data_IF_609643395101
#
_entry.id   IF_609643395101
#
_cell.length_a   1.000
_cell.length_b   1.000
_cell.length_c   1.000
_cell.angle_alpha   90.00
_cell.angle_beta   90.00
_cell.angle_gamma   90.00
#
_symmetry.space_group_name_H-M   'P 1'
#
loop_
_entity.id
_entity.type
_entity.pdbx_description
1 polymer ?
#
# COMPACT_ATOMS: atom_id res chain seq x y z
N UNK A 1 14.75 -18.15 -6.19
CA UNK A 1 15.05 -17.04 -4.79
C UNK A 1 16.68 -16.65 -5.25
N UNK A 2 17.59 -17.82 -4.48
CA UNK A 2 19.04 -17.56 -4.49
C UNK A 2 19.74 -16.72 -5.57
N UNK A 3 19.42 -16.60 -6.62
CA UNK A 3 20.20 -15.91 -7.64
C UNK A 3 20.02 -14.06 -7.18
N UNK A 4 18.99 -13.87 -6.63
CA UNK A 4 18.59 -12.62 -6.41
C UNK A 4 19.75 -12.10 -5.33
N UNK A 5 20.52 -13.19 -4.48
CA UNK A 5 21.60 -12.95 -3.29
C UNK A 5 21.34 -12.45 -2.03
N UNK A 6 21.54 -11.88 -1.48
CA UNK A 6 21.58 -10.91 -0.40
C UNK A 6 20.04 -10.75 -0.13
N UNK A 7 19.70 -11.62 1.61
CA UNK A 7 17.45 -11.83 2.05
C UNK A 7 17.09 -12.59 1.11
N UNK A 8 17.30 -13.50 0.03
CA UNK A 8 16.68 -14.34 -0.90
C UNK A 8 16.52 -15.57 -0.40
N UNK A 9 17.11 -15.67 0.81
CA UNK A 9 16.97 -17.50 1.74
C UNK A 9 16.01 -18.09 1.94
N UNK A 10 14.71 -17.00 1.74
CA UNK A 10 13.26 -17.95 1.96
C UNK A 10 12.46 -17.67 0.46
N UNK A 11 12.97 -16.28 -0.13
CA UNK A 11 12.22 -15.95 -1.28
C UNK A 11 12.47 -14.66 -1.87
N UNK A 12 12.06 -14.26 -3.26
CA UNK A 12 11.92 -12.90 -3.73
C UNK A 12 10.25 -12.64 -4.46
N UNK A 13 9.67 -11.47 -3.89
CA UNK A 13 8.48 -10.93 -3.93
C UNK A 13 9.30 -9.76 -4.89
N UNK A 14 8.65 -9.43 -6.55
CA UNK A 14 8.73 -8.93 -6.96
C UNK A 14 7.70 -7.89 -7.83
N UNK A 15 7.49 -6.72 -7.32
CA UNK A 15 5.89 -6.00 -7.18
C UNK A 15 6.36 -4.71 -8.78
N UNK A 16 5.78 -5.35 -9.98
CA UNK A 16 6.50 -4.64 -11.11
C UNK A 16 4.86 -3.67 -11.58
N UNK A 17 5.24 -2.20 -11.42
CA UNK A 17 4.39 -1.26 -11.98
C UNK A 17 4.34 -0.89 -13.53
N UNK A 18 2.91 -0.55 -13.45
CA UNK A 18 2.03 -0.30 -15.00
C UNK A 18 3.38 0.79 -15.28
N UNK A 19 3.40 0.15 -16.73
CA UNK A 19 4.04 1.29 -17.73
C UNK A 19 3.70 2.39 -18.58
N UNK A 20 4.22 3.09 -20.04
CA UNK A 20 3.85 4.35 -20.60
C UNK A 20 3.81 3.06 -21.89
N UNK A 21 2.69 3.54 -22.49
CA UNK A 21 2.76 3.24 -23.68
C UNK A 21 2.85 3.69 -25.05
N UNK A 22 2.28 3.62 -26.17
CA UNK A 22 2.74 4.51 -27.45
C UNK A 22 1.40 5.80 -27.24
N UNK A 23 0.60 5.54 -26.52
CA UNK A 23 -0.41 6.99 -26.39
C UNK A 23 -0.61 7.34 -24.84
N UNK A 24 -0.85 8.25 -25.12
CA UNK A 24 -1.21 8.85 -23.65
C UNK A 24 -2.88 7.90 -22.63
N UNK A 25 -2.75 7.65 -21.76
CA UNK A 25 -3.37 6.61 -20.87
C UNK A 25 -3.64 7.26 -19.83
N UNK A 26 -3.97 7.21 -18.47
CA UNK A 26 -4.45 7.53 -17.56
C UNK A 26 -5.53 6.73 -16.83
N UNK A 27 -5.80 6.58 -15.22
CA UNK A 27 -6.71 5.70 -14.31
C UNK A 27 -6.81 6.77 -12.97
N UNK A 28 -8.14 6.72 -12.45
CA UNK A 28 -8.38 6.89 -11.41
C UNK A 28 -9.22 5.40 -10.32
N UNK A 29 -8.53 5.33 -9.32
CA UNK A 29 -9.06 4.24 -8.66
C UNK A 29 -9.74 4.72 -7.31
N UNK A 30 -10.84 4.16 -6.79
CA UNK A 30 -11.09 4.67 -5.29
C UNK A 30 -12.04 3.47 -4.97
N UNK A 31 -11.23 3.02 -3.75
CA UNK A 31 -11.70 2.09 -2.56
C UNK A 31 -11.98 2.37 -1.45
N UNK A 32 -13.08 1.59 -1.07
CA UNK A 32 -13.85 1.57 0.51
C UNK A 32 -13.91 0.61 0.86
N UNK A 33 -13.76 0.14 2.04
CA UNK A 33 -14.19 -1.26 2.68
C UNK A 33 -15.23 -0.71 3.99
N UNK A 34 -16.38 -1.52 4.33
CA UNK A 34 -17.20 -1.34 5.65
C UNK A 34 -17.21 -2.79 6.70
N UNK A 35 -16.64 -2.70 7.81
CA UNK A 35 -16.36 -4.00 8.56
C UNK A 35 -17.37 -3.75 9.16
N UNK A 36 -17.99 -5.10 9.60
CA UNK A 36 -19.62 -5.31 9.85
C UNK A 36 -19.16 -5.18 11.68
N UNK A 37 -18.16 -5.26 12.52
CA UNK A 37 -18.05 -4.84 13.86
C UNK A 37 -17.51 -3.48 13.69
N UNK A 38 -17.82 -2.57 14.64
CA UNK A 38 -16.90 -1.29 14.63
C UNK A 38 -15.63 -1.14 15.03
N UNK A 39 -15.17 -1.93 15.83
CA UNK A 39 -14.07 -2.36 16.41
C UNK A 39 -12.82 -2.52 15.16
N UNK A 40 -13.61 -3.22 14.37
CA UNK A 40 -12.10 -3.09 13.52
C UNK A 40 -12.20 -2.30 12.65
N UNK A 41 -11.20 -1.91 12.14
CA UNK A 41 -10.62 -0.69 11.55
C UNK A 41 -11.00 -0.65 9.67
N UNK A 42 -11.41 0.22 9.54
CA UNK A 42 -11.89 0.58 8.02
C UNK A 42 -10.87 1.04 7.39
N UNK A 43 -11.12 0.59 6.13
CA UNK A 43 -10.07 1.04 4.90
C UNK A 43 -10.80 1.72 3.72
N UNK A 44 -9.92 3.20 3.47
CA UNK A 44 -10.04 3.94 2.12
C UNK A 44 -8.75 3.98 1.30
N UNK A 45 -8.97 4.30 -0.27
CA UNK A 45 -7.79 4.05 -0.91
C UNK A 45 -8.35 5.30 -2.35
N UNK A 46 -7.76 6.05 -2.28
CA UNK A 46 -7.46 6.77 -3.83
C UNK A 46 -5.96 6.62 -4.59
N UNK A 47 -6.04 5.95 -6.06
CA UNK A 47 -5.03 6.11 -6.61
C UNK A 47 -5.45 6.99 -8.20
N UNK A 48 -4.42 7.54 -8.42
CA UNK A 48 -4.56 7.80 -9.87
C UNK A 48 -3.01 7.71 -10.27
N UNK A 49 -3.16 7.44 -11.76
CA UNK A 49 -1.99 7.33 -12.74
C UNK A 49 -1.85 8.18 -14.09
N UNK A 50 -1.23 8.61 -14.41
CA UNK A 50 -0.88 8.98 -16.08
C UNK A 50 0.39 8.73 -16.61
N UNK A 51 0.27 8.61 -17.92
CA UNK A 51 1.93 8.21 -18.77
C UNK A 51 0.97 8.43 -20.02
N UNK A 52 2.28 8.11 -20.68
CA UNK A 52 2.38 8.50 -22.43
C UNK A 52 3.53 9.42 -23.36
N UNK A 53 3.48 9.40 -24.29
CA UNK A 53 4.84 10.46 -24.99
C UNK A 53 4.36 11.52 -24.75
N UNK A 54 5.14 11.88 -23.85
CA UNK A 54 5.55 13.72 -23.65
C UNK A 54 6.15 14.64 -25.14
N UNK A 55 6.90 13.69 -25.93
CA UNK A 55 7.46 13.99 -27.30
C UNK A 55 7.71 13.01 -27.82
N UNK A 56 8.24 13.02 -29.46
CA UNK A 56 8.34 11.63 -30.31
C UNK A 56 9.83 10.78 -29.46
N UNK A 57 10.54 10.87 -28.64
CA UNK A 57 11.32 10.47 -27.77
C UNK A 57 11.33 10.16 -26.46
N UNK A 58 10.56 11.17 -25.82
CA UNK A 58 10.34 11.09 -24.52
C UNK A 58 9.31 10.77 -23.74
N UNK A 59 9.02 9.79 -23.19
CA UNK A 59 7.58 9.49 -22.50
C UNK A 59 7.91 10.04 -20.93
N UNK A 60 6.94 9.62 -20.18
CA UNK A 60 6.41 9.77 -18.70
C UNK A 60 5.65 8.79 -18.25
N UNK A 61 5.33 8.74 -16.88
CA UNK A 61 4.69 7.96 -16.02
C UNK A 61 4.81 8.53 -15.00
N UNK A 62 3.47 8.86 -14.35
CA UNK A 62 3.28 9.70 -12.81
C UNK A 62 2.19 8.77 -12.32
N UNK A 63 2.59 8.87 -11.23
CA UNK A 63 1.10 8.43 -10.38
C UNK A 63 1.14 8.69 -8.88
N UNK A 64 -0.06 8.52 -8.02
CA UNK A 64 -0.20 9.01 -6.69
C UNK A 64 -0.99 8.07 -6.32
N UNK A 65 -1.05 7.97 -4.82
CA UNK A 65 -1.73 7.16 -3.89
C UNK A 65 -2.04 7.95 -2.51
N UNK A 66 -2.98 8.15 -1.97
CA UNK A 66 -3.36 8.47 -0.56
C UNK A 66 -4.51 7.09 -0.25
N UNK A 67 -4.08 6.52 1.00
CA UNK A 67 -4.53 5.43 1.60
C UNK A 67 -4.91 5.55 3.16
N UNK A 68 -5.83 5.38 3.82
CA UNK A 68 -6.15 5.00 5.31
C UNK A 68 -6.47 4.02 5.72
N UNK A 69 -5.73 3.02 6.49
CA UNK A 69 -6.42 1.95 7.23
C UNK A 69 -6.71 2.43 8.29
N UNK A 70 -7.74 2.50 9.51
CA UNK A 70 -8.07 2.84 10.65
C UNK A 70 -7.48 1.79 11.43
N UNK A 71 -6.86 1.96 12.47
CA UNK A 71 -6.49 0.82 14.01
C UNK A 71 -7.63 0.06 14.22
N UNK A 72 -7.37 -0.85 14.80
CA UNK A 72 -8.59 -1.62 15.04
C UNK A 72 -9.23 -0.46 16.89
N UNK A 73 -10.23 -0.73 17.65
CA UNK A 73 -10.30 -0.38 18.57
C UNK A 73 -8.95 -0.61 19.56
N UNK A 74 -9.01 0.43 20.49
CA UNK A 74 -7.57 -0.17 21.65
C UNK A 74 -8.19 -1.16 22.59
N UNK A 75 -9.50 -1.91 22.74
CA UNK A 75 -10.31 -2.85 23.50
C UNK A 75 -10.90 -3.96 22.28
N UNK A 76 -10.40 -3.94 21.47
CA UNK A 76 -11.05 -4.84 20.46
C UNK A 76 -10.78 -6.53 21.01
N UNK A 77 -9.63 -6.68 21.83
CA UNK A 77 -9.16 -8.15 22.45
C UNK A 77 -10.08 -8.47 24.17
N UNK A 78 -10.97 -7.27 24.22
CA UNK A 78 -11.45 -7.11 25.89
C UNK A 78 -12.17 -8.63 26.00
N UNK A 79 -12.20 -9.39 27.15
CA UNK A 79 -12.42 -10.18 27.11
C UNK A 79 -12.16 -11.46 26.43
N UNK A 80 -11.20 -11.49 25.87
CA UNK A 80 -10.30 -12.72 24.50
C UNK A 80 -8.57 -12.32 25.20
N UNK A 81 -8.34 -11.92 26.14
CA UNK A 81 -7.11 -11.85 26.52
C UNK A 81 -6.60 -13.27 27.42
N UNK A 82 -5.26 -13.26 27.25
CA UNK A 82 -4.53 -14.16 28.16
C UNK A 82 -4.45 -13.75 29.76
N UNK A 83 -4.66 -14.78 30.43
CA UNK A 83 -4.13 -14.61 32.03
C UNK A 83 -3.30 -13.74 32.42
N UNK A 84 -4.04 -12.21 33.10
CA UNK A 84 -3.19 -11.52 33.64
C UNK A 84 -3.36 -10.80 34.75
N UNK A 85 -2.39 -10.80 35.68
CA UNK A 85 -2.66 -10.72 37.45
C UNK A 85 -1.40 -9.45 38.05
N UNK A 86 -1.60 -9.38 39.24
CA UNK A 86 -0.89 -7.96 39.71
C UNK A 86 -0.72 -6.58 38.94
N UNK A 87 0.08 -6.49 38.47
CA UNK A 87 1.02 -4.66 38.33
C UNK A 87 0.24 -5.08 36.82
N UNK A 88 0.12 -6.22 36.21
CA UNK A 88 -0.45 -6.87 34.64
C UNK A 88 -1.81 -6.80 34.43
N UNK A 89 -2.71 -6.60 35.13
CA UNK A 89 -4.20 -6.75 35.70
C UNK A 89 -4.26 -5.52 35.18
N UNK A 90 -5.69 -5.50 33.85
CA UNK A 90 -6.00 -4.46 32.87
C UNK A 90 -5.13 -4.78 31.80
N UNK A 91 -4.24 -5.12 31.65
CA UNK A 91 -3.53 -4.80 30.15
C UNK A 91 -4.22 -5.77 29.48
N UNK A 92 -4.32 -5.36 28.11
CA UNK A 92 -4.68 -5.73 27.11
C UNK A 92 -3.94 -6.42 25.99
N UNK A 93 -4.41 -7.22 24.88
CA UNK A 93 -3.36 -7.73 23.54
C UNK A 93 -4.02 -6.65 22.82
N UNK A 94 -3.16 -6.12 22.10
CA UNK A 94 -3.43 -4.53 21.25
C UNK A 94 -4.06 -5.35 20.01
N UNK A 95 -5.00 -5.14 18.86
CA UNK A 95 -5.63 -5.06 18.02
C UNK A 95 -4.53 -4.99 16.40
N UNK A 96 -4.67 -4.88 15.39
CA UNK A 96 -4.03 -4.25 14.15
C UNK A 96 -3.57 -2.97 14.26
N UNK A 97 -2.56 -2.19 14.30
CA UNK A 97 -2.72 -1.00 14.21
C UNK A 97 -2.93 -0.59 12.67
N UNK A 98 -3.36 1.05 13.00
CA UNK A 98 -3.33 2.05 11.94
C UNK A 98 -2.56 2.16 10.79
N UNK A 99 -2.76 2.51 9.51
CA UNK A 99 -1.54 2.97 8.89
C UNK A 99 -2.17 4.26 8.00
N UNK A 100 -1.65 5.24 7.27
CA UNK A 100 -2.03 6.16 6.47
C UNK A 100 -0.27 6.07 5.20
N UNK A 101 -0.94 6.21 3.88
CA UNK A 101 0.25 6.28 3.05
C UNK A 101 -0.26 7.37 2.19
N UNK A 102 0.93 8.40 1.48
CA UNK A 102 1.14 9.03 1.13
C UNK A 102 2.09 8.71 -0.17
N UNK A 103 1.57 8.31 -1.72
CA UNK A 103 3.14 8.43 -2.69
C UNK A 103 2.54 8.87 -3.33
N UNK A 104 4.10 9.02 -4.28
CA UNK A 104 3.84 9.94 -5.62
C UNK A 104 5.36 9.33 -5.77
N UNK A 105 5.22 9.01 -7.52
CA UNK A 105 6.58 8.38 -8.08
C UNK A 105 6.18 9.13 -9.67
N UNK A 106 7.52 9.75 -9.98
CA UNK A 106 7.74 9.87 -11.41
C UNK A 106 8.88 8.81 -12.50
N UNK A 107 8.46 8.98 -13.78
CA UNK A 107 9.50 8.35 -14.45
C UNK A 107 9.38 9.00 -15.81
N UNK A 108 11.01 9.45 -15.76
CA UNK A 108 10.66 9.74 -17.72
C UNK A 108 11.81 8.41 -18.32
N UNK A 109 10.87 7.98 -19.67
CA UNK A 109 11.70 7.45 -20.53
C UNK A 109 12.26 7.86 -21.62
N UNK A 110 13.88 8.38 -22.14
CA UNK A 110 13.92 8.38 -23.16
C UNK A 110 14.74 7.78 -24.37
N UNK A 111 14.04 7.35 -25.70
CA UNK A 111 14.14 6.80 -26.84
C UNK A 111 15.73 7.66 -26.93
N UNK A 112 16.88 7.33 -27.00
CA UNK A 112 18.34 8.04 -27.07
C UNK A 112 18.87 7.38 -28.78
N UNK A 113 18.80 6.55 -28.93
CA UNK A 113 18.45 5.59 -30.43
C UNK A 113 17.06 4.91 -30.60
N UNK A 114 17.20 4.10 -32.20
CA UNK A 114 16.02 2.78 -32.39
C UNK A 114 16.46 1.41 -31.71
#
# INVERSE_FOLDING_TARGET
AARYGNGAAGGVVNIITKQAGAETHGNLSVYSNFPQHKAEGASERMSFGLNGPLTENLSYRVYGNIAKTDSDDWDINAGHESIRTGKQAGTLPAGREGVRNKDIDGLLSWRLTP
#
